data_IF_403569495621
#
_entry.id   IF_403569495621
#
_cell.length_a   1.000
_cell.length_b   1.000
_cell.length_c   1.000
_cell.angle_alpha   90.00
_cell.angle_beta   90.00
_cell.angle_gamma   90.00
#
_symmetry.space_group_name_H-M   'P 1'
#
loop_
_entity.id
_entity.type
_entity.pdbx_description
1 polymer ?
#
# COMPACT_ATOMS: atom_id res chain seq x y z
N UNK A 1 -3.84 -21.04 5.73
CA UNK A 1 -3.54 -20.84 6.65
C UNK A 1 -3.27 -19.29 6.74
N UNK A 2 -3.07 -18.75 5.65
CA UNK A 2 -2.14 -17.45 5.70
C UNK A 2 -3.10 -16.00 6.00
N UNK A 3 -4.41 -16.05 5.57
CA UNK A 3 -5.13 -14.95 5.79
C UNK A 3 -5.26 -14.34 6.93
N UNK A 4 -5.28 -14.74 8.22
CA UNK A 4 -5.42 -13.65 9.23
C UNK A 4 -4.06 -12.87 9.82
N UNK A 5 -3.07 -13.39 9.43
CA UNK A 5 -1.34 -12.68 9.06
C UNK A 5 -1.46 -11.45 8.40
N UNK A 6 -2.00 -11.46 6.77
CA UNK A 6 -2.37 -10.43 6.13
C UNK A 6 -3.31 -9.15 6.55
N UNK A 7 -3.99 -10.00 6.99
CA UNK A 7 -5.60 -9.05 7.96
C UNK A 7 -4.74 -7.84 8.94
N UNK A 8 -3.73 -8.28 9.60
CA UNK A 8 -3.34 -8.06 10.82
C UNK A 8 -2.43 -6.81 10.51
N UNK A 9 -1.30 -7.27 9.52
CA UNK A 9 -0.44 -6.46 9.32
C UNK A 9 -1.26 -5.32 8.45
N UNK A 10 -2.11 -5.11 7.68
CA UNK A 10 -2.94 -4.19 6.47
C UNK A 10 -3.57 -2.79 7.57
N UNK A 11 -4.11 -3.54 9.24
CA UNK A 11 -4.64 -2.85 9.72
C UNK A 11 -3.51 -2.04 11.08
N UNK A 12 -2.20 -2.86 11.06
CA UNK A 12 -0.96 -1.75 11.50
C UNK A 12 -0.76 -1.04 10.86
N UNK A 13 -0.80 -1.39 9.36
CA UNK A 13 -0.39 -0.07 8.53
C UNK A 13 -1.17 1.05 8.33
N UNK A 14 -2.01 0.80 8.15
CA UNK A 14 -3.06 1.62 8.13
C UNK A 14 -3.17 2.84 9.53
N UNK A 15 -2.76 2.25 10.82
CA UNK A 15 -2.78 3.39 12.31
C UNK A 15 -1.78 3.65 11.70
N UNK A 16 0.07 3.69 11.39
CA UNK A 16 1.18 3.95 10.91
C UNK A 16 1.05 5.28 10.15
N UNK A 17 0.53 5.04 9.27
CA UNK A 17 0.19 5.81 8.08
C UNK A 17 -0.47 7.30 8.75
N UNK A 18 -1.42 6.80 9.52
CA UNK A 18 -2.58 7.73 10.47
C UNK A 18 -1.84 8.78 11.41
N UNK A 19 -0.78 7.95 11.75
CA UNK A 19 0.15 7.96 13.22
C UNK A 19 1.38 9.79 12.55
N UNK A 20 1.66 8.88 11.23
CA UNK A 20 2.74 9.24 10.30
C UNK A 20 2.41 10.88 10.42
N UNK A 21 1.23 11.08 9.82
CA UNK A 21 0.49 13.02 9.29
C UNK A 21 1.23 13.08 7.60
N UNK A 22 2.27 12.07 7.50
CA UNK A 22 2.92 12.10 6.02
C UNK A 22 1.88 11.55 4.74
N UNK A 23 2.23 12.45 3.84
CA UNK A 23 1.25 12.07 2.72
C UNK A 23 1.26 10.95 1.84
N UNK A 24 0.51 10.23 1.16
CA UNK A 24 1.13 8.87 0.87
C UNK A 24 0.01 8.15 -0.03
N UNK A 25 0.76 7.66 -1.00
CA UNK A 25 -0.22 6.77 -1.87
C UNK A 25 0.10 5.18 -1.21
N UNK A 26 -1.76 4.58 -0.86
CA UNK A 26 -1.76 3.23 -0.76
C UNK A 26 -2.02 2.62 -1.89
N UNK A 27 -1.68 1.28 -2.31
CA UNK A 27 -2.17 0.67 -3.30
C UNK A 27 -2.73 -0.73 -2.15
N UNK A 28 -4.13 -1.33 -2.18
CA UNK A 28 -4.30 -2.26 -1.72
C UNK A 28 -6.07 -3.28 -2.71
N UNK A 29 -5.43 -3.95 -3.44
CA UNK A 29 -5.78 -4.59 -3.77
C UNK A 29 -7.57 -5.04 -3.33
N UNK A 30 -8.25 -4.66 -4.27
CA UNK A 30 -10.02 -5.05 -3.15
C UNK A 30 -9.91 -6.36 -4.34
N UNK A 31 -10.12 -7.90 -3.72
CA UNK A 31 -9.97 -8.93 -3.99
C UNK A 31 -11.81 -9.03 -4.68
N UNK A 32 -12.37 -8.14 -5.79
CA UNK A 32 -12.74 -8.77 -6.56
C UNK A 32 -12.98 -9.36 -7.54
N UNK A 33 -12.22 -9.72 -8.32
CA UNK A 33 -12.25 -10.44 -9.92
C UNK A 33 -12.46 -11.74 -9.55
N UNK A 34 -13.13 -12.12 -8.44
CA UNK A 34 -13.81 -13.29 -8.47
C UNK A 34 -14.94 -13.93 -7.15
N UNK A 35 -15.96 -13.10 -7.94
CA UNK A 35 -16.86 -13.72 -8.06
C UNK A 35 -17.45 -14.24 -6.08
N UNK A 36 -16.84 -13.79 -5.38
CA UNK A 36 -17.40 -13.54 -4.08
C UNK A 36 -17.71 -12.18 -3.48
N UNK A 37 -18.65 -12.37 -2.69
CA UNK A 37 -18.85 -11.21 -1.45
C UNK A 37 -18.16 -10.10 -0.80
N UNK A 38 -17.70 -9.41 -0.75
CA UNK A 38 -17.07 -8.33 -0.05
C UNK A 38 -17.85 -8.76 0.89
N UNK A 39 -16.76 -9.74 1.89
CA UNK A 39 -16.96 -9.65 3.14
C UNK A 39 -17.12 -7.72 4.34
N UNK A 40 -18.14 -7.30 4.36
CA UNK A 40 -18.05 -6.27 5.68
C UNK A 40 -16.57 -5.94 6.46
N UNK A 41 -15.86 -7.28 6.67
CA UNK A 41 -14.83 -7.57 7.72
C UNK A 41 -13.80 -6.75 6.79
N UNK A 42 -13.75 -6.86 5.20
CA UNK A 42 -12.60 -6.22 3.87
C UNK A 42 -12.41 -4.87 4.29
N UNK A 43 -13.88 -4.28 4.74
CA UNK A 43 -13.00 -2.74 4.81
C UNK A 43 -12.69 -1.96 5.53
N UNK A 44 -11.43 -1.14 5.14
CA UNK A 44 -10.23 -0.47 6.04
C UNK A 44 -11.36 0.37 7.19
N UNK A 45 -11.99 0.08 8.18
CA UNK A 45 -12.18 0.54 9.20
C UNK A 45 -11.98 2.43 9.07
N UNK A 46 -10.76 2.87 8.87
CA UNK A 46 -10.23 3.80 9.56
C UNK A 46 -9.98 4.74 7.57
N UNK A 47 -10.65 3.86 6.54
CA UNK A 47 -10.42 4.52 5.31
C UNK A 47 -11.08 6.35 5.10
N UNK A 48 -11.89 6.73 6.03
CA UNK A 48 -12.44 8.13 5.90
C UNK A 48 -11.37 9.04 6.28
N UNK A 49 -10.64 8.12 7.57
CA UNK A 49 -9.67 9.21 7.88
C UNK A 49 -7.88 9.20 6.85
N UNK A 50 -7.98 8.01 6.57
CA UNK A 50 -6.55 7.45 5.71
C UNK A 50 -6.78 8.66 4.46
N UNK A 51 -7.84 8.52 4.13
CA UNK A 51 -7.94 9.54 2.44
C UNK A 51 -8.06 11.40 3.22
N UNK A 52 -8.11 11.83 4.44
CA UNK A 52 -7.91 13.06 4.28
C UNK A 52 -6.26 13.15 4.20
N UNK A 53 -5.23 12.45 4.33
CA UNK A 53 -3.87 12.90 4.52
C UNK A 53 -3.34 12.19 2.93
N UNK A 54 -3.86 11.55 2.42
CA UNK A 54 -3.49 10.32 1.06
C UNK A 54 -4.33 10.05 0.39
N UNK A 55 -3.92 8.77 -0.61
CA UNK A 55 -5.17 8.13 -1.27
C UNK A 55 -4.86 6.95 -1.53
N UNK A 56 -6.05 6.03 -1.04
CA UNK A 56 -6.28 4.56 -1.19
C UNK A 56 -6.61 4.15 -2.16
N UNK A 57 -5.74 3.17 -2.99
CA UNK A 57 -6.26 2.91 -4.55
C UNK A 57 -6.38 1.42 -4.79
N UNK A 58 -6.91 0.65 -5.72
CA UNK A 58 -6.77 -0.67 -5.82
C UNK A 58 -5.58 -0.92 -6.78
N UNK A 59 -5.00 0.18 -7.40
CA UNK A 59 -3.62 0.03 -8.31
C UNK A 59 -3.74 1.05 -9.22
N UNK A 60 -2.19 1.02 -9.07
CA UNK A 60 -1.56 2.64 -9.99
C UNK A 60 -0.47 1.97 -11.03
N UNK A 61 -0.45 2.96 -11.67
CA UNK A 61 0.61 2.86 -12.29
C UNK A 61 2.12 3.40 -11.82
N UNK A 62 2.88 2.16 -11.10
CA UNK A 62 4.18 2.01 -10.39
C UNK A 62 5.31 2.57 -10.78
N UNK A 63 5.74 2.52 -12.08
CA UNK A 63 6.78 3.05 -12.90
C UNK A 63 6.49 4.59 -12.65
N UNK A 64 5.36 5.08 -13.25
CA UNK A 64 4.85 6.55 -12.95
C UNK A 64 5.38 7.11 -11.43
N UNK A 65 4.68 6.25 -10.58
CA UNK A 65 4.54 7.06 -9.65
C UNK A 65 6.10 7.03 -8.80
N UNK A 66 7.01 6.16 -8.94
CA UNK A 66 8.43 5.99 -8.76
C UNK A 66 9.10 7.15 -9.42
N UNK A 67 8.44 7.41 -10.65
CA UNK A 67 9.62 8.73 -10.97
C UNK A 67 8.96 10.21 -10.68
N UNK A 68 7.62 10.13 -10.11
CA UNK A 68 7.44 11.20 -9.44
C UNK A 68 8.54 11.77 -9.12
N UNK A 69 8.53 13.12 -8.75
CA UNK A 69 9.32 14.21 -8.17
C UNK A 69 9.34 14.16 -6.59
N UNK A 70 7.56 14.14 -6.12
CA UNK A 70 6.79 14.43 -4.68
C UNK A 70 6.96 12.81 -3.54
N UNK A 71 7.70 11.67 -4.46
CA UNK A 71 7.79 11.04 -4.03
C UNK A 71 8.94 10.77 -2.96
N UNK A 72 8.84 10.90 -2.01
CA UNK A 72 10.06 11.26 -1.18
C UNK A 72 10.68 9.29 -0.20
N UNK A 73 9.55 8.76 -0.50
CA UNK A 73 10.31 7.38 -0.09
C UNK A 73 9.45 5.93 -0.48
N UNK A 74 9.50 4.91 -0.76
CA UNK A 74 8.71 3.94 -1.68
C UNK A 74 8.83 2.19 -0.26
N UNK A 75 7.01 2.34 0.61
CA UNK A 75 7.54 0.79 0.99
C UNK A 75 7.16 0.05 0.70
N UNK A 76 8.35 -1.47 0.52
CA UNK A 76 7.67 -2.17 -0.56
C UNK A 76 7.74 -3.44 0.46
N UNK A 77 7.41 -5.14 -0.13
CA UNK A 77 7.57 -6.44 -0.19
C UNK A 77 8.85 -7.31 -0.53
N UNK A 78 10.03 -6.22 -1.46
CA UNK A 78 10.71 -6.89 -1.55
C UNK A 78 10.54 -7.87 -2.71
N UNK A 79 9.42 -7.70 -3.66
CA UNK A 79 9.43 -8.56 -4.77
C UNK A 79 10.13 -8.15 -6.04
N UNK A 80 10.82 -9.22 -6.62
CA UNK A 80 11.71 -9.07 -7.50
C UNK A 80 11.81 -7.83 -8.62
N UNK A 81 11.03 -7.83 -8.90
CA UNK A 81 10.43 -6.96 -10.30
C UNK A 81 10.09 -5.29 -9.41
N UNK A 82 9.61 -5.23 -8.51
CA UNK A 82 9.31 -3.85 -7.66
C UNK A 82 10.89 -3.30 -7.28
N UNK A 83 11.40 -4.60 -7.00
CA UNK A 83 12.74 -3.65 -6.19
C UNK A 83 13.92 -3.41 -7.55
N UNK A 84 13.98 -3.91 -8.51
CA UNK A 84 14.33 -3.58 -10.00
C UNK A 84 14.09 -2.14 -10.15
N UNK A 85 12.81 -1.78 -10.44
CA UNK A 85 12.22 -0.61 -10.96
C UNK A 85 12.40 0.44 -9.72
N UNK A 86 11.98 0.54 -8.64
CA UNK A 86 12.76 0.86 -7.43
C UNK A 86 14.35 2.00 -7.52
N UNK A 87 15.18 0.34 -7.76
CA UNK A 87 16.87 0.91 -8.20
C UNK A 87 16.88 1.82 -8.95
N UNK A 88 16.35 1.27 -10.20
CA UNK A 88 16.47 2.53 -11.56
C UNK A 88 15.95 3.17 -11.36
N UNK A 89 14.58 3.90 -10.27
CA UNK A 89 14.50 4.88 -10.54
C UNK A 89 15.05 5.57 -9.29
N UNK A 90 15.94 4.97 -8.46
CA UNK A 90 16.77 6.04 -7.17
C UNK A 90 15.54 6.57 -6.54
N UNK A 91 14.95 5.99 -6.21
CA UNK A 91 14.47 6.72 -4.92
C UNK A 91 14.28 5.23 -3.64
N UNK A 92 14.42 6.32 -2.32
CA UNK A 92 14.41 5.74 -0.89
C UNK A 92 13.40 4.77 -0.42
N UNK A 93 14.17 3.64 -0.26
CA UNK A 93 13.28 1.96 -0.16
C UNK A 93 13.38 1.71 1.50
N UNK A 94 11.85 1.43 1.90
CA UNK A 94 11.54 1.05 2.88
C UNK A 94 11.16 -0.51 3.00
N UNK A 95 12.11 -1.47 2.56
CA UNK A 95 11.70 -2.71 2.53
C UNK A 95 11.12 -3.60 3.89
N UNK A 96 10.12 -3.97 3.64
CA UNK A 96 9.35 -5.22 4.05
C UNK A 96 8.99 -6.54 4.29
N UNK A 97 9.94 -7.45 4.09
CA UNK A 97 9.64 -8.79 3.03
C UNK A 97 8.81 -9.57 3.55
N UNK A 98 7.81 -10.06 3.16
CA UNK A 98 6.86 -11.08 3.64
C UNK A 98 6.96 -12.28 3.65
#
# INVERSE_FOLDING_TARGET
MIQQLVWWISIHRARALLSSRQLFLWVVKNRKDGGYEEKEKDKLTCREELEQFGMVVPWCLQVEVLSHSSLGCFVMHCGWNTMLESMVAGVPVVAFPQ
#
